data_IF_069344643984
#
_entry.id   IF_069344643984
#
_cell.length_a   1.000
_cell.length_b   1.000
_cell.length_c   1.000
_cell.angle_alpha   90.00
_cell.angle_beta   90.00
_cell.angle_gamma   90.00
#
_symmetry.space_group_name_H-M   'P 1'
#
loop_
_entity.id
_entity.type
_entity.pdbx_description
1 polymer ?
#
# COMPACT_ATOMS: atom_id res chain seq x y z
N UNK A 1 3.26 -31.69 0.38
CA UNK A 1 2.30 -31.96 -1.16
C UNK A 1 1.19 -32.57 -0.35
N UNK A 2 0.08 -32.22 -0.77
CA UNK A 2 -1.25 -32.75 -0.40
C UNK A 2 -1.74 -33.40 -1.53
N UNK A 3 -1.37 -35.02 -2.20
CA UNK A 3 -1.78 -35.55 -3.28
C UNK A 3 -3.74 -35.69 -3.42
N UNK A 4 -4.04 -35.39 -4.18
CA UNK A 4 -5.42 -35.75 -5.01
C UNK A 4 -5.63 -37.43 -4.71
N UNK A 5 -6.71 -37.89 -4.23
CA UNK A 5 -7.35 -39.03 -3.97
C UNK A 5 -6.62 -39.75 -5.72
N UNK A 6 -7.07 -39.06 -7.02
CA UNK A 6 -6.91 -39.73 -8.55
C UNK A 6 -5.04 -39.59 -8.45
N UNK A 7 -4.68 -38.82 -8.30
CA UNK A 7 -2.59 -38.85 -8.45
C UNK A 7 -1.97 -40.02 -7.35
N UNK A 8 -2.92 -40.27 -6.53
CA UNK A 8 -2.59 -41.03 -5.49
C UNK A 8 -2.36 -42.24 -6.04
N UNK A 9 -3.72 -42.82 -6.44
CA UNK A 9 -4.29 -43.89 -7.63
C UNK A 9 -2.96 -44.61 -8.51
N UNK A 10 -2.97 -43.17 -9.72
CA UNK A 10 -2.18 -43.40 -10.15
C UNK A 10 -0.45 -43.58 -10.01
N UNK A 11 0.15 -43.20 -8.75
CA UNK A 11 1.27 -43.56 -8.35
C UNK A 11 1.16 -45.32 -8.24
N UNK A 12 -0.11 -45.49 -7.51
CA UNK A 12 -0.03 -47.02 -6.93
C UNK A 12 0.01 -47.62 -8.08
N UNK A 13 -0.65 -47.33 -9.62
CA UNK A 13 -0.21 -48.17 -10.57
C UNK A 13 0.44 -48.40 -11.58
N UNK A 14 1.93 -47.60 -11.05
CA UNK A 14 3.09 -47.59 -12.09
C UNK A 14 3.89 -48.51 -11.32
N UNK A 15 4.19 -49.91 -11.51
CA UNK A 15 4.59 -51.15 -11.23
C UNK A 15 5.91 -50.98 -11.22
N UNK A 16 6.35 -49.93 -11.95
CA UNK A 16 8.21 -50.01 -12.06
C UNK A 16 8.54 -48.67 -11.23
N UNK A 17 9.23 -49.04 -10.57
CA UNK A 17 9.46 -47.81 -9.51
C UNK A 17 10.95 -46.75 -10.03
N UNK A 18 11.47 -47.09 -10.65
CA UNK A 18 11.91 -45.21 -11.36
C UNK A 18 11.34 -44.91 -12.08
N UNK A 19 9.82 -44.82 -12.82
CA UNK A 19 8.83 -44.25 -13.63
C UNK A 19 8.08 -43.76 -12.56
N UNK A 20 7.69 -44.69 -11.03
CA UNK A 20 7.18 -44.10 -10.21
C UNK A 20 8.07 -43.13 -9.23
N UNK A 21 9.13 -43.13 -9.20
CA UNK A 21 10.01 -41.89 -8.97
C UNK A 21 10.26 -40.58 -9.37
N UNK A 22 10.50 -40.98 -10.75
CA UNK A 22 10.42 -39.82 -11.96
C UNK A 22 9.06 -38.72 -11.80
N UNK A 23 8.02 -39.65 -11.80
CA UNK A 23 6.33 -39.16 -11.49
C UNK A 23 6.79 -38.13 -10.11
N UNK A 24 6.83 -39.26 -9.11
CA UNK A 24 6.75 -38.00 -7.98
C UNK A 24 7.69 -36.92 -7.90
N UNK A 25 9.20 -37.00 -8.51
CA UNK A 25 10.06 -35.77 -8.90
C UNK A 25 9.48 -34.44 -9.46
N UNK A 26 9.03 -34.74 -10.48
CA UNK A 26 8.47 -34.11 -11.34
C UNK A 26 7.49 -33.74 -10.40
N UNK A 27 6.26 -33.93 -9.52
CA UNK A 27 5.45 -33.26 -8.94
C UNK A 27 5.71 -32.49 -7.77
N UNK A 28 7.28 -32.69 -7.23
CA UNK A 28 8.09 -32.36 -6.31
C UNK A 28 8.36 -30.88 -6.46
N UNK A 29 8.90 -30.89 -7.94
CA UNK A 29 9.22 -29.75 -8.51
C UNK A 29 7.78 -28.62 -8.86
N UNK A 30 7.20 -29.02 -9.44
CA UNK A 30 5.95 -28.35 -9.68
C UNK A 30 5.15 -27.15 -8.29
N UNK A 31 5.22 -28.31 -7.10
CA UNK A 31 5.41 -28.29 -5.77
C UNK A 31 6.10 -26.97 -5.32
N UNK A 32 7.57 -27.19 -5.54
CA UNK A 32 8.36 -26.14 -5.29
C UNK A 32 8.36 -24.98 -5.82
N UNK A 33 8.08 -24.85 -7.46
CA UNK A 33 7.79 -23.50 -7.82
C UNK A 33 6.58 -22.89 -7.58
N UNK A 34 5.55 -23.66 -6.94
CA UNK A 34 4.47 -22.69 -6.83
C UNK A 34 4.76 -22.12 -5.10
N UNK A 35 5.34 -23.12 -4.19
CA UNK A 35 5.95 -22.51 -3.24
C UNK A 35 6.73 -21.36 -3.53
N UNK A 36 7.95 -21.37 -3.82
CA UNK A 36 8.44 -20.09 -4.36
C UNK A 36 7.87 -18.71 -5.31
N UNK A 37 6.85 -19.34 -5.91
CA UNK A 37 6.39 -18.20 -6.08
C UNK A 37 5.46 -17.63 -4.72
N UNK A 38 4.64 -18.03 -4.48
CA UNK A 38 4.23 -18.09 -3.03
C UNK A 38 4.70 -17.02 -2.23
N UNK A 39 6.13 -17.51 -1.86
CA UNK A 39 6.87 -16.93 -1.59
C UNK A 39 7.60 -15.41 -1.60
N UNK A 40 7.66 -15.30 -3.02
CA UNK A 40 7.99 -14.13 -3.73
C UNK A 40 7.08 -12.96 -3.59
N UNK A 41 5.73 -13.69 -3.75
CA UNK A 41 4.09 -12.36 -3.69
C UNK A 41 4.14 -12.31 -2.00
N UNK A 42 4.70 -13.13 -1.51
CA UNK A 42 4.02 -12.26 -0.04
C UNK A 42 5.53 -11.71 0.72
N UNK A 43 6.61 -11.91 -0.01
CA UNK A 43 7.68 -10.75 0.15
C UNK A 43 7.29 -9.11 -0.42
N UNK A 44 6.51 -9.44 -1.64
CA UNK A 44 6.19 -8.39 -1.99
C UNK A 44 5.13 -7.40 -1.02
N UNK A 45 4.02 -8.24 -1.10
CA UNK A 45 2.95 -7.66 0.02
C UNK A 45 3.64 -7.01 0.90
N UNK A 46 4.35 -7.75 1.66
CA UNK A 46 4.69 -7.40 2.93
C UNK A 46 6.13 -6.22 3.02
N UNK A 47 6.91 -5.92 1.76
CA UNK A 47 7.51 -4.34 1.87
C UNK A 47 6.38 -3.52 1.46
N UNK A 48 5.13 -3.98 0.17
CA UNK A 48 4.58 -2.84 0.20
C UNK A 48 3.43 -2.02 1.69
N UNK A 49 3.32 -3.17 2.15
CA UNK A 49 2.25 -2.98 3.49
C UNK A 49 3.35 -1.94 4.37
N UNK A 50 4.63 -2.68 4.54
CA UNK A 50 5.47 -1.84 5.50
C UNK A 50 5.63 0.01 4.99
N UNK A 51 5.67 -0.04 3.93
CA UNK A 51 5.71 0.63 2.89
C UNK A 51 4.65 1.77 3.15
N UNK A 52 3.49 1.65 2.95
CA UNK A 52 2.14 2.11 3.67
C UNK A 52 2.12 2.62 4.77
N UNK A 53 2.49 1.49 5.61
CA UNK A 53 2.76 1.76 7.16
C UNK A 53 3.30 3.02 7.53
N UNK A 54 4.61 3.42 6.65
CA UNK A 54 5.71 4.09 7.71
C UNK A 54 4.93 5.12 6.66
N UNK A 55 4.76 5.56 5.33
CA UNK A 55 3.85 7.24 4.95
C UNK A 55 2.34 7.37 5.94
N UNK A 56 1.76 6.40 6.32
CA UNK A 56 0.68 6.70 7.08
C UNK A 56 1.28 7.23 8.64
N UNK A 57 2.01 6.55 9.06
CA UNK A 57 2.66 7.13 10.48
C UNK A 57 3.16 8.74 10.43
N UNK A 58 4.00 8.49 8.74
CA UNK A 58 4.82 10.22 9.20
C UNK A 58 3.42 11.03 8.43
N UNK A 59 2.46 11.05 7.70
CA UNK A 59 1.56 11.81 7.42
C UNK A 59 0.95 12.01 8.99
N UNK A 60 0.57 11.41 10.10
CA UNK A 60 -0.44 11.75 11.09
C UNK A 60 0.91 12.31 11.95
N UNK A 61 1.90 12.20 11.75
CA UNK A 61 2.89 12.82 12.48
C UNK A 61 2.98 14.45 12.16
N UNK A 62 3.24 14.60 10.71
CA UNK A 62 3.41 15.74 9.99
C UNK A 62 1.68 16.83 10.17
N UNK A 63 0.54 16.03 10.43
CA UNK A 63 -0.72 16.33 11.15
C UNK A 63 -0.32 17.02 12.23
N UNK A 64 -0.10 16.43 13.09
CA UNK A 64 0.12 16.35 14.43
C UNK A 64 1.36 17.83 14.87
N UNK A 65 2.12 17.85 14.65
CA UNK A 65 3.30 19.04 14.12
C UNK A 65 2.52 20.17 13.57
N UNK A 66 1.33 20.18 13.03
CA UNK A 66 1.06 21.20 12.20
C UNK A 66 -0.12 21.85 12.81
N UNK A 67 -1.22 20.82 13.50
CA UNK A 67 -1.08 21.24 14.79
C UNK A 67 -0.85 21.65 16.25
N UNK A 68 0.35 21.28 16.41
CA UNK A 68 0.72 21.82 17.47
C UNK A 68 1.96 23.09 17.17
N UNK A 69 2.23 23.22 16.02
CA UNK A 69 2.54 24.41 15.28
C UNK A 69 1.50 25.78 15.33
N UNK A 70 0.30 25.63 15.72
CA UNK A 70 -1.21 26.19 15.61
C UNK A 70 -1.36 26.65 14.31
N UNK A 71 -0.28 25.92 12.91
CA UNK A 71 -0.44 26.01 11.28
C UNK A 71 -2.08 26.15 11.33
N UNK A 72 -3.19 25.20 11.74
CA UNK A 72 -4.67 25.38 11.63
C UNK A 72 -5.04 26.92 11.96
N UNK A 73 -4.25 27.64 12.25
CA UNK A 73 -4.36 29.38 12.10
C UNK A 73 -3.76 30.10 11.36
N UNK A 74 -2.82 30.16 10.70
CA UNK A 74 -2.65 30.84 9.97
C UNK A 74 -3.06 30.50 8.37
N UNK A 75 -3.25 29.28 8.09
CA UNK A 75 -4.45 29.24 6.39
C UNK A 75 -5.63 29.62 7.03
N UNK A 76 -6.43 29.58 8.56
CA UNK A 76 -7.32 30.18 8.98
C UNK A 76 -8.01 31.56 8.98
N UNK A 77 -7.11 32.03 9.17
CA UNK A 77 -6.32 33.71 9.68
C UNK A 77 -6.94 34.43 8.34
N UNK A 78 -5.76 33.90 7.18
CA UNK A 78 -5.74 34.56 6.07
C UNK A 78 -6.86 34.37 5.59
N UNK A 79 -7.52 33.27 5.46
CA UNK A 79 -8.85 32.90 4.85
C UNK A 79 -10.24 33.68 5.69
N UNK A 80 -10.12 34.10 6.30
CA UNK A 80 -10.86 34.78 7.71
C UNK A 80 -10.56 36.33 7.38
N UNK A 81 -9.10 36.90 7.00
CA UNK A 81 -8.76 38.30 6.95
C UNK A 81 -9.48 38.50 5.42
N UNK A 82 -9.35 37.75 4.37
CA UNK A 82 -9.60 37.48 3.25
C UNK A 82 -10.87 37.86 2.77
N UNK A 83 -11.55 36.82 3.63
CA UNK A 83 -13.31 36.75 3.94
C UNK A 83 -13.84 37.84 4.62
N UNK A 84 -13.05 38.59 5.64
CA UNK A 84 -13.29 40.22 6.25
C UNK A 84 -13.28 41.14 5.24
N UNK A 85 -12.57 41.20 4.39
CA UNK A 85 -11.69 42.12 3.30
C UNK A 85 -13.02 42.45 2.19
N UNK A 86 -13.37 41.25 1.61
CA UNK A 86 -14.82 40.78 0.75
C UNK A 86 -15.65 41.58 1.77
N UNK A 87 -16.09 41.00 2.55
CA UNK A 87 -17.31 41.27 3.54
C UNK A 87 -17.32 43.33 4.01
N UNK A 88 -16.11 43.96 4.00
CA UNK A 88 -16.01 45.11 4.21
C UNK A 88 -16.50 46.48 2.85
N UNK A 89 -16.56 45.35 1.65
CA UNK A 89 -17.46 46.45 0.84
C UNK A 89 -16.20 47.37 -0.09
N UNK A 90 -14.83 46.73 0.41
CA UNK A 90 -13.99 47.84 -0.13
C UNK A 90 -13.68 47.94 -1.64
N UNK A 91 -13.23 50.04 -2.21
CA UNK A 91 -13.22 50.04 -3.34
C UNK A 91 -12.08 49.55 -4.31
N UNK A 92 -11.90 49.31 -5.58
CA UNK A 92 -11.53 47.79 -6.11
C UNK A 92 -10.10 48.55 -5.60
N UNK A 93 -9.43 49.49 -5.68
CA UNK A 93 -8.19 50.06 -5.64
C UNK A 93 -7.93 49.99 -4.21
N UNK A 94 -8.80 49.26 -2.97
CA UNK A 94 -8.18 49.44 -1.86
C UNK A 94 -8.08 47.36 -1.81
N UNK A 95 -8.74 46.57 -2.25
CA UNK A 95 -8.71 45.53 -2.56
C UNK A 95 -7.05 45.15 -3.57
N UNK A 96 -6.96 45.97 -4.35
CA UNK A 96 -5.58 45.15 -4.95
C UNK A 96 -4.18 45.70 -4.35
N UNK A 97 -4.84 46.74 -3.90
CA UNK A 97 -3.39 46.84 -2.78
C UNK A 97 -3.56 45.96 -1.02
N UNK A 98 -4.45 45.33 -0.70
CA UNK A 98 -4.38 44.29 0.35
C UNK A 98 -3.93 43.32 0.13
N UNK A 99 -4.29 42.20 -1.36
CA UNK A 99 -3.96 41.47 -1.97
C UNK A 99 -2.63 41.53 -3.05
N UNK A 100 -1.52 41.74 -2.56
CA UNK A 100 -0.66 41.92 -3.83
C UNK A 100 0.01 40.69 -4.11
N UNK A 101 -0.09 40.47 -4.88
CA UNK A 101 0.54 38.87 -5.79
C UNK A 101 1.71 38.62 -5.11
#
# INVERSE_FOLDING_TARGET
MQLKLAQRQQILEIPEIGKRMEFLLAKLESELDIMQAEKRIRGRVKRQMEKSQREYYLNEQIKAIHKELGEEDENGELDALEAGIKKAGMTKEAEENACPN
#
